data_IF_052407792633
#
_entry.id   IF_052407792633
#
_cell.length_a   1.000
_cell.length_b   1.000
_cell.length_c   1.000
_cell.angle_alpha   90.00
_cell.angle_beta   90.00
_cell.angle_gamma   90.00
#
_symmetry.space_group_name_H-M   'P 1'
#
loop_
_entity.id
_entity.type
_entity.pdbx_description
1 polymer ?
#
# COMPACT_ATOMS: atom_id res chain seq x y z
N UNK A 1 -14.44 12.97 7.10
CA UNK A 1 -15.61 11.16 7.14
C UNK A 1 -14.87 9.98 7.28
N UNK A 2 -14.97 8.70 8.23
CA UNK A 2 -14.16 8.09 8.22
C UNK A 2 -14.37 7.31 6.99
N UNK A 3 -13.69 6.79 6.04
CA UNK A 3 -13.86 5.64 5.01
C UNK A 3 -14.36 4.18 5.71
N UNK A 4 -15.29 3.59 4.99
CA UNK A 4 -15.71 2.76 5.48
C UNK A 4 -14.78 1.40 5.62
N UNK A 5 -13.71 1.04 5.08
CA UNK A 5 -13.04 -0.16 5.27
C UNK A 5 -11.71 0.30 5.49
N UNK A 6 -10.91 1.41 5.59
CA UNK A 6 -9.43 1.54 6.25
C UNK A 6 -9.86 2.23 7.45
N UNK A 7 -11.25 2.60 7.68
CA UNK A 7 -11.21 3.71 8.96
C UNK A 7 -11.02 4.18 9.60
N UNK A 8 -10.00 5.11 8.18
CA UNK A 8 -9.09 6.50 8.01
C UNK A 8 -9.97 7.78 7.60
N UNK A 9 -9.94 8.86 7.92
CA UNK A 9 -10.05 10.26 7.35
C UNK A 9 -9.18 11.33 7.16
N UNK A 10 -9.56 12.21 6.53
CA UNK A 10 -8.98 13.86 5.68
C UNK A 10 -7.96 14.37 7.52
N UNK A 11 -8.75 13.82 8.62
CA UNK A 11 -7.76 14.84 9.81
C UNK A 11 -6.77 13.84 9.84
N UNK A 12 -6.37 13.12 9.40
CA UNK A 12 -4.78 12.38 8.89
C UNK A 12 -3.49 12.96 8.73
N UNK A 13 -4.19 13.81 7.76
CA UNK A 13 -3.13 15.22 6.85
C UNK A 13 -2.20 14.21 6.76
N UNK A 14 -2.27 13.18 5.59
CA UNK A 14 -0.95 12.42 5.35
C UNK A 14 -1.22 12.54 3.42
N UNK A 15 0.12 12.58 2.77
CA UNK A 15 0.15 12.62 1.24
C UNK A 15 1.12 11.79 0.98
N UNK A 16 1.54 10.75 1.64
CA UNK A 16 2.33 9.42 1.00
C UNK A 16 1.71 7.92 2.02
N UNK A 17 1.56 7.26 1.17
CA UNK A 17 1.71 5.82 1.71
C UNK A 17 2.44 4.66 1.31
N UNK A 18 2.84 4.35 2.06
CA UNK A 18 3.39 2.59 1.97
C UNK A 18 2.65 1.56 2.08
N UNK A 19 2.46 0.66 0.99
CA UNK A 19 1.69 -0.23 0.58
C UNK A 19 2.11 -1.58 0.52
N UNK A 20 2.17 -2.67 2.15
CA UNK A 20 2.65 -3.71 2.50
C UNK A 20 0.99 -5.08 1.99
N UNK A 21 1.11 -6.12 1.57
CA UNK A 21 0.14 -6.72 1.37
C UNK A 21 -0.05 -7.59 3.11
N UNK A 22 1.44 -7.54 3.62
CA UNK A 22 0.71 -7.99 5.07
C UNK A 22 1.19 -7.33 5.99
N UNK A 23 -0.12 -7.61 6.98
CA UNK A 23 0.06 -6.05 8.40
C UNK A 23 0.95 -6.63 8.99
N UNK A 24 1.46 -7.54 9.52
CA UNK A 24 3.74 -7.67 10.23
C UNK A 24 4.11 -6.74 9.18
N UNK A 25 4.15 -6.68 8.20
CA UNK A 25 5.33 -5.98 7.36
C UNK A 25 4.56 -4.30 7.51
N UNK A 26 3.36 -3.82 7.74
CA UNK A 26 2.96 -2.64 8.02
C UNK A 26 3.65 -2.10 9.43
N UNK A 27 4.08 -3.27 10.15
CA UNK A 27 4.34 -2.70 11.65
C UNK A 27 6.14 -2.65 11.17
N UNK A 28 6.66 -3.51 10.21
CA UNK A 28 8.34 -3.72 10.79
C UNK A 28 8.03 -2.16 9.53
N UNK A 29 7.67 -1.62 8.52
CA UNK A 29 7.66 -0.44 7.95
C UNK A 29 7.78 0.73 9.23
N UNK A 30 6.74 0.78 10.13
CA UNK A 30 6.68 1.73 10.95
C UNK A 30 7.90 1.66 12.16
N UNK A 31 8.73 0.74 12.07
CA UNK A 31 9.74 0.65 13.25
C UNK A 31 10.72 1.35 12.60
N UNK A 32 11.09 1.61 11.37
CA UNK A 32 12.13 2.38 10.84
C UNK A 32 11.15 3.81 10.81
N UNK A 33 10.07 4.41 11.25
CA UNK A 33 9.41 6.06 11.27
C UNK A 33 9.79 6.85 12.97
N UNK A 34 9.82 7.46 12.93
CA UNK A 34 9.83 8.46 14.23
C UNK A 34 8.19 8.79 14.57
N UNK A 35 7.82 8.86 15.90
CA UNK A 35 6.56 9.74 16.36
C UNK A 35 5.82 8.17 15.93
N UNK A 36 5.73 7.37 16.06
CA UNK A 36 4.69 6.56 15.25
C UNK A 36 3.35 6.26 15.72
N UNK A 37 2.39 6.84 15.30
CA UNK A 37 1.17 6.55 15.54
C UNK A 37 0.33 5.37 15.61
N UNK A 38 -0.48 4.28 16.58
CA UNK A 38 -0.93 3.21 15.95
C UNK A 38 -2.39 3.65 15.88
N UNK A 39 -2.72 3.67 14.47
CA UNK A 39 -4.72 3.80 14.23
C UNK A 39 -5.10 2.52 13.89
N UNK A 40 -4.59 1.53 14.68
CA UNK A 40 -5.63 0.12 14.53
C UNK A 40 -5.62 -0.87 13.26
N UNK A 41 -6.72 -1.71 13.27
CA UNK A 41 -6.69 -2.95 12.35
C UNK A 41 -8.03 -2.86 12.06
N UNK A 42 -8.59 -2.77 10.78
CA UNK A 42 -10.03 -3.17 10.33
C UNK A 42 -9.75 -4.20 9.23
N UNK A 43 -10.10 -5.15 9.33
CA UNK A 43 -10.50 -6.14 8.55
C UNK A 43 -8.65 -6.51 7.74
N UNK A 44 -8.00 -6.12 6.90
CA UNK A 44 -6.84 -6.45 6.13
C UNK A 44 -5.92 -5.30 6.59
N UNK A 45 -6.27 -4.12 6.52
CA UNK A 45 -5.88 -2.98 6.70
C UNK A 45 -5.61 -2.37 8.15
N UNK A 46 -4.38 -3.09 8.18
CA UNK A 46 -3.07 -2.57 10.04
C UNK A 46 -2.46 -1.38 9.18
N UNK A 47 -2.99 -0.38 9.66
CA UNK A 47 -2.34 0.82 10.47
C UNK A 47 -2.30 1.76 10.94
N UNK A 48 -0.45 2.66 10.66
CA UNK A 48 0.12 2.78 11.44
C UNK A 48 0.87 4.31 10.58
N UNK A 49 0.81 5.41 11.93
CA UNK A 49 1.24 6.68 10.84
C UNK A 49 2.13 7.24 11.49
N UNK A 50 3.31 7.72 10.88
CA UNK A 50 4.67 8.09 11.58
C UNK A 50 5.73 9.40 11.01
N UNK A 51 6.97 9.66 11.09
CA UNK A 51 7.50 10.64 10.69
C UNK A 51 8.80 9.92 10.21
N UNK A 52 9.24 10.39 8.71
CA UNK A 52 10.48 9.77 8.31
C UNK A 52 10.87 10.74 7.40
N UNK A 53 12.45 11.38 8.11
CA UNK A 53 13.14 12.49 7.03
C UNK A 53 12.54 13.44 6.74
N UNK A 54 10.96 13.95 7.93
CA UNK A 54 10.67 15.20 8.04
C UNK A 54 9.23 14.95 7.21
N UNK A 55 8.89 13.94 6.31
CA UNK A 55 7.62 13.28 6.17
C UNK A 55 6.80 12.82 6.87
N UNK A 56 5.57 12.68 6.65
CA UNK A 56 4.66 12.22 7.53
C UNK A 56 3.99 10.99 6.52
N UNK A 57 3.93 9.88 6.72
CA UNK A 57 4.17 8.91 5.87
C UNK A 57 3.23 7.46 7.04
N UNK A 58 2.36 6.81 5.81
CA UNK A 58 0.89 6.27 6.34
C UNK A 58 1.79 4.81 6.22
N UNK A 59 2.17 3.45 6.69
CA UNK A 59 1.92 2.26 6.64
C UNK A 59 1.26 2.11 6.43
N UNK A 60 0.48 1.16 5.82
CA UNK A 60 -0.42 0.83 5.80
C UNK A 60 -1.04 -0.97 4.90
N UNK A 61 -1.06 -2.02 5.48
CA UNK A 61 -1.60 -3.22 4.79
C UNK A 61 -2.79 -3.00 4.20
N UNK A 62 -2.77 -3.81 2.56
CA UNK A 62 -3.94 -4.28 1.74
C UNK A 62 -4.34 -5.49 1.65
N UNK A 63 -3.67 -6.15 2.52
CA UNK A 63 -4.14 -8.11 2.30
C UNK A 63 -3.66 -8.36 1.02
N UNK A 64 -4.36 -9.10 0.61
CA UNK A 64 -4.11 -10.29 -0.76
C UNK A 64 -5.16 -10.07 -1.77
N UNK A 65 -4.56 -9.58 -3.19
CA UNK A 65 -5.51 -9.66 -3.98
C UNK A 65 -5.56 -8.21 -4.64
N UNK A 66 -5.95 -8.14 -5.87
CA UNK A 66 -6.63 -6.63 -6.30
C UNK A 66 -7.76 -5.80 -5.91
N UNK A 67 -8.65 -6.54 -5.76
CA UNK A 67 -9.81 -6.13 -4.80
C UNK A 67 -9.81 -5.12 -3.54
N UNK A 68 -9.06 -5.93 -2.68
CA UNK A 68 -9.05 -5.30 -1.17
C UNK A 68 -7.52 -3.77 -1.45
N UNK A 69 -6.69 -4.30 -2.42
CA UNK A 69 -5.71 -3.66 -2.86
C UNK A 69 -6.55 -2.43 -3.85
N UNK A 70 -7.42 -2.45 -4.43
CA UNK A 70 -8.24 -0.90 -5.18
C UNK A 70 -9.56 -0.66 -3.86
N UNK A 71 -9.80 -1.07 -3.43
CA UNK A 71 -10.52 -0.58 -2.23
C UNK A 71 -9.36 0.47 -0.90
N UNK A 72 -8.46 -0.31 -0.96
CA UNK A 72 -7.42 0.68 -0.05
C UNK A 72 -7.00 1.61 -0.80
N UNK A 73 -6.50 2.13 -2.30
CA UNK A 73 -5.76 2.96 -3.14
C UNK A 73 -7.52 3.98 -3.00
N UNK A 74 -8.74 3.33 -3.56
CA UNK A 74 -9.73 4.43 -3.57
C UNK A 74 -9.61 5.27 -2.23
N UNK A 75 -10.38 4.77 -1.49
CA UNK A 75 -10.79 5.10 0.17
C UNK A 75 -9.00 6.20 0.91
N UNK A 76 -7.93 5.53 0.13
CA UNK A 76 -6.55 6.58 0.61
C UNK A 76 -6.30 7.78 -0.39
N UNK A 77 -6.84 7.69 -1.59
CA UNK A 77 -7.42 9.00 -2.45
C UNK A 77 -8.30 9.88 -1.42
N UNK A 78 -9.28 9.59 -1.35
CA UNK A 78 -10.41 10.25 -0.83
C UNK A 78 -10.27 11.00 0.80
N UNK A 79 -9.01 10.66 1.31
CA UNK A 79 -8.43 10.78 2.45
C UNK A 79 -7.33 12.11 1.87
N UNK A 80 -6.96 12.43 0.57
CA UNK A 80 -6.01 13.10 0.63
C UNK A 80 -4.32 12.47 0.01
N UNK A 81 -4.43 11.29 0.08
CA UNK A 81 -2.98 10.73 -0.27
C UNK A 81 -2.98 10.66 -1.55
N UNK A 82 -1.88 10.56 -2.11
CA UNK A 82 -1.26 11.62 -3.39
C UNK A 82 -0.44 10.85 -3.94
N UNK A 83 0.91 9.84 -3.17
CA UNK A 83 1.41 8.58 -3.50
C UNK A 83 1.73 7.64 -2.79
N UNK A 84 1.30 7.04 -3.05
CA UNK A 84 1.51 5.93 -2.76
C UNK A 84 2.59 4.20 -3.38
N UNK A 85 3.35 3.80 -2.67
CA UNK A 85 4.23 2.96 -2.94
C UNK A 85 3.93 1.60 -2.42
N UNK A 86 3.65 0.28 -3.21
CA UNK A 86 3.21 -0.81 -2.71
C UNK A 86 4.54 -1.86 -2.52
N UNK A 87 5.29 -1.94 -1.66
CA UNK A 87 6.25 -2.75 -1.19
C UNK A 87 5.45 -4.42 -1.46
N UNK A 88 5.94 -5.37 -2.39
CA UNK A 88 5.40 -7.12 -2.20
C UNK A 88 7.15 -7.17 -2.50
N UNK A 89 6.97 -8.71 -1.77
CA UNK A 89 7.99 -10.04 -2.14
C UNK A 89 7.07 -10.66 -3.78
N UNK A 90 8.56 -11.03 -4.25
CA UNK A 90 8.28 -11.74 -5.43
C UNK A 90 8.93 -13.10 -5.64
N UNK A 91 8.85 -14.10 -6.65
CA UNK A 91 9.55 -14.99 -7.17
C UNK A 91 9.88 -14.19 -8.59
N UNK A 92 11.61 -14.33 -8.51
CA UNK A 92 12.14 -14.24 -9.52
C UNK A 92 12.55 -15.59 -10.68
N UNK A 93 11.82 -15.09 -12.03
CA UNK A 93 11.75 -16.29 -13.14
C UNK A 93 12.80 -16.22 -13.86
N UNK A 94 13.95 -15.15 -13.65
CA UNK A 94 15.01 -15.06 -14.09
C UNK A 94 15.92 -15.86 -13.35
N UNK A 95 17.29 -16.37 -13.65
CA UNK A 95 18.42 -17.09 -13.29
C UNK A 95 19.38 -16.11 -12.41
N UNK A 96 19.67 -14.70 -13.18
CA UNK A 96 20.40 -13.72 -13.19
C UNK A 96 19.92 -12.59 -12.03
N UNK A 97 18.80 -13.11 -11.15
CA UNK A 97 18.16 -12.35 -10.41
C UNK A 97 18.36 -12.83 -9.18
N UNK A 98 19.47 -12.33 -8.10
CA UNK A 98 19.96 -13.01 -7.04
C UNK A 98 18.41 -12.78 -5.85
N UNK A 99 18.21 -13.60 -4.65
CA UNK A 99 17.51 -13.41 -3.82
C UNK A 99 17.87 -11.89 -3.08
N UNK A 100 16.97 -11.13 -2.57
CA UNK A 100 17.26 -9.82 -1.77
C UNK A 100 17.30 -8.63 -2.54
N UNK A 101 17.76 -9.29 -4.28
CA UNK A 101 17.61 -7.68 -5.23
C UNK A 101 16.48 -7.22 -5.09
N UNK A 102 16.40 -5.99 -5.14
CA UNK A 102 15.20 -4.76 -5.65
C UNK A 102 14.90 -4.99 -6.84
N UNK A 103 13.64 -4.86 -7.32
CA UNK A 103 12.92 -4.85 -8.37
C UNK A 103 11.95 -3.78 -8.47
N UNK A 104 12.33 -2.89 -9.40
CA UNK A 104 11.27 -1.52 -9.54
C UNK A 104 10.15 -2.43 -10.74
N UNK A 105 9.20 -2.48 -10.76
CA UNK A 105 8.24 -2.52 -11.80
C UNK A 105 8.06 -1.38 -12.43
N UNK A 106 8.74 -1.67 -13.69
CA UNK A 106 7.99 -0.72 -14.95
C UNK A 106 6.74 -1.01 -15.44
N UNK A 107 5.99 -2.24 -15.39
CA UNK A 107 4.60 -2.89 -15.74
C UNK A 107 4.51 -4.41 -15.91
N UNK A 108 3.09 -4.47 -15.81
CA UNK A 108 2.68 -5.72 -15.18
C UNK A 108 1.69 -6.48 -16.18
N UNK A 109 1.51 -7.65 -16.00
CA UNK A 109 0.56 -8.60 -17.01
C UNK A 109 -0.34 -8.76 -15.90
N UNK A 110 -1.74 -8.13 -16.78
CA UNK A 110 -2.90 -8.02 -16.27
C UNK A 110 -3.25 -9.18 -16.50
N UNK A 111 -3.37 -10.07 -15.09
CA UNK A 111 -4.33 -11.15 -15.38
C UNK A 111 -5.46 -11.26 -13.67
N UNK A 112 -5.83 -10.11 -13.65
CA UNK A 112 -6.96 -10.55 -12.57
C UNK A 112 -8.36 -9.50 -12.88
N UNK A 113 -9.07 -9.47 -12.62
CA UNK A 113 -10.20 -9.04 -12.69
C UNK A 113 -10.85 -7.84 -12.41
N UNK A 114 -9.81 -6.98 -11.26
CA UNK A 114 -10.27 -5.79 -10.84
C UNK A 114 -9.49 -4.40 -11.77
N UNK A 115 -8.16 -4.74 -12.49
CA UNK A 115 -7.93 -3.67 -13.01
C UNK A 115 -8.56 -3.52 -14.20
N UNK A 116 -9.14 -4.54 -14.90
CA UNK A 116 -10.27 -4.18 -15.78
C UNK A 116 -11.51 -3.62 -15.83
N UNK A 117 -11.79 -2.97 -14.32
CA UNK A 117 -12.74 -2.39 -14.01
C UNK A 117 -12.23 -0.96 -14.30
N UNK A 118 -11.12 -0.73 -14.10
CA UNK A 118 -10.30 0.71 -14.47
C UNK A 118 -9.46 1.04 -15.55
N UNK A 119 -9.39 -0.32 -16.10
CA UNK A 119 -8.29 0.13 -17.37
C UNK A 119 -9.40 -0.96 -18.99
N UNK A 120 -9.68 -0.87 -19.76
CA UNK A 120 -9.89 -1.35 -20.75
C UNK A 120 -9.32 -2.56 -21.80
N UNK A 121 -9.59 -3.56 -21.92
CA UNK A 121 -8.40 -4.77 -22.76
C UNK A 121 -7.45 -4.18 -23.14
N UNK A 122 -6.40 -4.35 -23.64
CA UNK A 122 -5.72 -3.85 -24.66
C UNK A 122 -4.62 -2.78 -23.64
N UNK A 123 -4.48 -2.78 -22.63
CA UNK A 123 -3.59 -1.02 -21.80
C UNK A 123 -2.94 -1.76 -21.36
N UNK A 124 -1.69 -1.80 -21.31
CA UNK A 124 -0.63 -2.03 -20.63
C UNK A 124 -0.73 -2.49 -19.03
#
# INVERSE_FOLDING_TARGET
MKQPHIQLDESLNVRYAILPGDPKRAERIASHMSEVEDLGMNREYRSLVGAYRGARILAMSTGMGGVSTGIAVEELHNIGVTHAIRIGSCGALQTDIAPGELLIAAGAVRDDGTSRAYVREGYP
#
